data_IF_573996682271
#
_entry.id   IF_573996682271
#
_cell.length_a   1.000
_cell.length_b   1.000
_cell.length_c   1.000
_cell.angle_alpha   90.00
_cell.angle_beta   90.00
_cell.angle_gamma   90.00
#
_symmetry.space_group_name_H-M   'P 1'
#
loop_
_entity.id
_entity.type
_entity.pdbx_description
1 polymer ?
#
# COMPACT_ATOMS: atom_id res chain seq x y z
N UNK A 1 -9.18 23.10 21.20
CA UNK A 1 -10.10 22.48 20.22
C UNK A 1 -9.21 21.41 19.79
N UNK A 2 -9.39 20.06 19.94
CA UNK A 2 -8.76 18.88 19.79
C UNK A 2 -8.16 19.31 18.30
N UNK A 3 -6.49 18.36 17.97
CA UNK A 3 -6.05 18.65 17.06
C UNK A 3 -7.03 17.79 15.67
N UNK A 4 -7.24 18.43 14.66
CA UNK A 4 -7.82 17.88 13.49
C UNK A 4 -7.05 16.48 13.05
N UNK A 5 -6.98 15.31 13.55
CA UNK A 5 -6.22 14.43 13.04
C UNK A 5 -7.22 14.62 11.55
N UNK A 6 -6.18 14.27 10.67
CA UNK A 6 -6.93 14.33 9.12
C UNK A 6 -7.97 12.96 9.07
N UNK A 7 -9.30 13.14 9.17
CA UNK A 7 -10.04 11.70 8.70
C UNK A 7 -9.53 10.90 7.43
N UNK A 8 -8.83 11.69 6.35
CA UNK A 8 -8.78 11.46 4.82
C UNK A 8 -7.81 10.35 5.42
N UNK A 9 -7.13 9.86 6.41
CA UNK A 9 -6.06 9.15 6.29
C UNK A 9 -6.30 7.55 6.72
N UNK A 10 -5.40 6.37 6.30
CA UNK A 10 -5.75 4.90 6.29
C UNK A 10 -4.36 4.53 6.93
N UNK A 11 -3.72 4.43 8.01
CA UNK A 11 -2.76 3.72 8.48
C UNK A 11 -2.84 1.96 8.08
N UNK A 12 -1.26 1.61 7.63
CA UNK A 12 -1.28 0.12 6.96
C UNK A 12 0.28 -0.17 7.56
N UNK A 13 0.58 -0.13 9.28
CA UNK A 13 1.75 -0.22 9.54
C UNK A 13 1.53 -1.75 9.92
N UNK A 14 3.12 -2.19 10.67
CA UNK A 14 3.17 -3.51 10.89
C UNK A 14 4.42 -4.13 9.76
N UNK A 15 5.04 -3.93 8.63
CA UNK A 15 5.76 -4.13 8.29
C UNK A 15 6.16 -3.28 6.59
N UNK A 16 7.45 -3.32 6.35
CA UNK A 16 8.24 -2.61 4.94
C UNK A 16 7.10 -2.71 3.86
N UNK A 17 6.70 -2.34 2.75
CA UNK A 17 6.58 -2.60 1.73
C UNK A 17 7.44 -2.95 0.86
N UNK A 18 7.16 -4.37 0.29
CA UNK A 18 7.82 -5.51 -0.46
C UNK A 18 8.07 -4.33 -2.04
N UNK A 19 9.26 -4.51 -2.50
CA UNK A 19 9.10 -4.38 -3.86
C UNK A 19 8.72 -5.61 -4.81
N UNK A 20 7.57 -4.87 -5.95
CA UNK A 20 7.03 -5.73 -6.41
C UNK A 20 7.95 -6.09 -7.90
N UNK A 21 9.00 -5.38 -7.69
CA UNK A 21 9.78 -5.74 -9.06
C UNK A 21 10.96 -6.58 -9.33
N UNK A 22 11.07 -7.30 -8.09
CA UNK A 22 12.09 -8.38 -8.31
C UNK A 22 10.91 -9.05 -7.22
N UNK A 23 9.74 -9.41 -6.85
CA UNK A 23 8.45 -10.26 -6.30
C UNK A 23 8.48 -11.39 -7.12
N UNK A 24 8.56 -11.54 -8.51
CA UNK A 24 8.39 -12.54 -9.21
C UNK A 24 9.72 -13.78 -9.17
N UNK A 25 9.30 -15.34 -8.98
CA UNK A 25 10.11 -16.16 -9.36
C UNK A 25 9.53 -17.23 -9.88
N UNK A 26 10.42 -18.04 -11.21
CA UNK A 26 10.43 -18.72 -11.75
C UNK A 26 10.62 -19.63 -11.35
N UNK A 27 9.64 -20.92 -11.35
CA UNK A 27 9.53 -22.31 -11.04
C UNK A 27 10.75 -23.18 -11.34
N UNK A 28 10.72 -24.51 -11.14
CA UNK A 28 11.62 -25.40 -11.95
C UNK A 28 10.06 -25.93 -13.00
N UNK A 29 8.83 -25.81 -13.41
CA UNK A 29 8.00 -25.74 -14.22
C UNK A 29 7.75 -24.52 -15.15
N UNK A 30 8.33 -23.59 -14.87
CA UNK A 30 8.64 -22.56 -15.60
C UNK A 30 7.48 -21.29 -15.20
N UNK A 31 6.44 -21.61 -14.07
CA UNK A 31 5.69 -20.63 -13.54
C UNK A 31 6.33 -19.62 -13.05
N UNK A 32 5.46 -18.75 -13.06
CA UNK A 32 5.95 -17.10 -12.77
C UNK A 32 5.01 -16.89 -11.40
N UNK A 33 5.63 -17.33 -10.04
CA UNK A 33 4.58 -16.78 -8.71
C UNK A 33 5.58 -15.87 -8.33
N UNK A 34 4.59 -15.36 -6.89
CA UNK A 34 5.17 -14.31 -6.24
C UNK A 34 6.26 -14.68 -5.45
N UNK A 35 7.27 -13.67 -4.92
CA UNK A 35 8.35 -13.75 -4.22
C UNK A 35 8.21 -14.41 -2.84
N UNK A 36 8.91 -14.76 -1.95
CA UNK A 36 8.33 -15.67 -0.70
C UNK A 36 8.43 -13.95 0.07
N UNK A 37 8.93 -12.90 0.02
CA UNK A 37 9.02 -11.86 0.97
C UNK A 37 7.59 -11.20 0.47
N UNK A 38 6.80 -10.97 -0.81
CA UNK A 38 5.42 -10.46 -1.12
C UNK A 38 4.45 -11.32 -0.10
N UNK A 39 4.45 -12.77 -0.35
CA UNK A 39 3.69 -13.57 0.08
C UNK A 39 3.72 -13.66 1.32
N UNK A 40 4.90 -13.32 2.13
CA UNK A 40 4.52 -12.93 3.88
C UNK A 40 3.62 -11.82 4.09
N UNK A 41 4.32 -10.36 3.10
CA UNK A 41 3.78 -9.39 3.12
C UNK A 41 1.83 -9.57 3.13
N UNK A 42 1.72 -10.00 1.93
CA UNK A 42 0.16 -10.48 1.90
C UNK A 42 -0.48 -11.07 3.32
N UNK A 43 -0.18 -12.11 3.69
CA UNK A 43 -0.48 -12.84 4.53
C UNK A 43 -0.43 -12.22 6.28
N UNK A 44 0.83 -11.40 6.61
CA UNK A 44 0.58 -11.02 7.58
C UNK A 44 -0.23 -9.65 8.02
N UNK A 45 -0.04 -8.72 6.70
CA UNK A 45 -0.43 -7.51 6.58
C UNK A 45 -2.14 -7.59 6.34
N UNK A 46 -2.85 -9.22 6.03
CA UNK A 46 -4.52 -9.27 5.20
C UNK A 46 -5.05 -8.58 6.06
N UNK A 47 -5.27 -9.01 7.51
CA UNK A 47 -6.01 -8.50 9.10
C UNK A 47 -6.52 -6.62 8.38
N UNK A 48 -4.54 -6.06 8.62
CA UNK A 48 -4.73 -4.55 8.49
C UNK A 48 -5.64 -4.17 7.11
N UNK A 49 -5.23 -4.65 5.93
CA UNK A 49 -6.09 -4.45 4.69
C UNK A 49 -7.49 -4.58 4.77
N UNK A 50 -8.37 -5.60 5.52
CA UNK A 50 -9.90 -6.02 5.56
C UNK A 50 -10.27 -4.80 6.48
N UNK A 51 -9.60 -4.70 7.90
CA UNK A 51 -9.79 -3.62 8.88
C UNK A 51 -10.22 -2.37 8.00
N UNK A 52 -9.10 -1.88 7.26
CA UNK A 52 -9.28 -0.34 6.33
C UNK A 52 -10.11 -0.70 5.57
N UNK A 53 -10.46 -1.54 4.94
CA UNK A 53 -11.86 -1.43 3.31
C UNK A 53 -12.79 -0.55 3.92
N UNK A 54 -13.61 -0.54 4.99
CA UNK A 54 -14.95 0.27 5.46
C UNK A 54 -14.90 1.58 5.52
N UNK A 55 -13.74 2.04 5.91
CA UNK A 55 -13.40 3.13 6.13
C UNK A 55 -12.98 4.13 4.86
N UNK A 56 -12.08 3.33 3.76
CA UNK A 56 -11.96 3.52 2.54
C UNK A 56 -12.81 3.88 1.78
N UNK A 57 -13.99 2.89 1.68
CA UNK A 57 -14.79 3.31 1.17
C UNK A 57 -16.02 4.38 1.36
N UNK A 58 -16.15 4.38 2.60
CA UNK A 58 -16.70 5.58 3.30
C UNK A 58 -15.73 7.27 3.08
N UNK A 59 -14.43 7.05 2.69
CA UNK A 59 -13.45 8.38 2.49
C UNK A 59 -13.95 8.66 0.77
N UNK A 60 -14.16 7.45 0.34
CA UNK A 60 -14.21 7.26 -1.54
C UNK A 60 -15.43 7.52 -2.05
N UNK A 61 -16.79 7.36 -0.93
CA UNK A 61 -17.90 7.15 -1.53
C UNK A 61 -18.78 8.11 -2.84
N UNK A 62 -17.87 9.55 -1.93
CA UNK A 62 -18.28 10.75 -3.10
C UNK A 62 -17.27 11.31 -4.04
N UNK A 63 -16.15 10.49 -4.39
CA UNK A 63 -14.92 10.93 -5.26
C UNK A 63 -15.43 10.04 -6.51
N UNK A 64 -14.98 10.97 -7.49
CA UNK A 64 -15.05 10.53 -8.50
C UNK A 64 -13.75 10.01 -9.09
N UNK A 65 -13.46 8.84 -9.70
CA UNK A 65 -12.26 8.37 -10.62
C UNK A 65 -11.50 9.15 -11.69
N UNK A 66 -10.23 9.27 -11.61
CA UNK A 66 -9.44 8.45 -10.68
C UNK A 66 -8.95 9.07 -9.32
N UNK A 67 -9.45 8.48 -8.46
CA UNK A 67 -8.92 8.39 -7.18
C UNK A 67 -7.52 9.18 -6.78
N UNK A 68 -6.89 10.37 -6.29
CA UNK A 68 -5.99 10.78 -6.06
C UNK A 68 -5.19 10.24 -4.61
N UNK A 69 -4.29 9.26 -4.67
CA UNK A 69 -4.04 8.98 -3.00
C UNK A 69 -2.54 9.09 -2.62
N UNK A 70 -2.32 9.97 -1.74
CA UNK A 70 -0.95 10.39 -0.96
C UNK A 70 -0.95 9.01 -0.87
N UNK A 71 0.98 8.44 -0.53
CA UNK A 71 1.46 7.58 0.21
C UNK A 71 2.72 8.32 1.07
N UNK A 72 2.54 8.02 2.00
CA UNK A 72 3.54 8.40 2.93
C UNK A 72 4.25 7.02 3.58
N UNK A 73 5.68 6.68 3.81
CA UNK A 73 5.80 5.62 3.83
C UNK A 73 6.90 5.92 5.09
N UNK A 74 7.03 4.32 6.28
CA UNK A 74 7.96 4.15 7.12
C UNK A 74 8.32 3.31 6.92
N UNK A 75 9.85 3.38 6.16
CA UNK A 75 10.90 2.93 6.51
C UNK A 75 11.78 2.20 7.36
N UNK A 76 11.97 0.89 7.80
CA UNK A 76 12.87 0.06 8.59
C UNK A 76 14.54 0.39 7.99
N UNK A 77 14.69 1.02 6.99
CA UNK A 77 16.16 1.46 7.06
C UNK A 77 16.53 2.69 6.07
N UNK A 78 17.29 2.87 5.84
CA UNK A 78 18.14 4.02 4.54
C UNK A 78 18.40 3.57 3.37
N UNK A 79 18.01 2.57 3.26
CA UNK A 79 18.43 1.92 1.97
C UNK A 79 17.57 2.48 0.75
N UNK A 80 18.47 2.80 -0.27
CA UNK A 80 17.63 3.43 -1.72
C UNK A 80 16.54 2.62 -2.13
N UNK A 81 15.29 2.84 -2.07
CA UNK A 81 13.72 2.00 -2.80
C UNK A 81 13.42 3.23 -4.05
N UNK A 82 12.62 2.66 -4.33
CA UNK A 82 11.85 3.32 -5.58
C UNK A 82 10.20 3.18 -5.31
N UNK A 83 9.90 4.49 -5.35
CA UNK A 83 8.05 4.61 -5.25
C UNK A 83 7.50 3.40 -6.22
N UNK A 84 7.52 3.52 -7.54
CA UNK A 84 6.90 2.83 -8.38
C UNK A 84 6.87 1.75 -8.11
N UNK A 85 7.91 0.74 -7.68
CA UNK A 85 8.06 -0.77 -7.40
C UNK A 85 7.50 -0.98 -6.16
N UNK A 86 7.42 0.31 -5.14
CA UNK A 86 7.00 -0.33 -3.78
C UNK A 86 5.30 -0.08 -3.62
N UNK A 87 5.18 0.72 -3.82
CA UNK A 87 3.39 1.44 -4.71
C UNK A 87 2.85 0.11 -4.97
N UNK A 88 3.52 -0.58 -6.04
CA UNK A 88 2.88 -1.94 -6.75
C UNK A 88 2.04 -2.48 -5.66
N UNK A 89 2.57 -2.68 -4.45
CA UNK A 89 2.14 -3.73 -3.93
C UNK A 89 0.72 -3.23 -3.01
N UNK A 90 0.98 -2.08 -2.12
CA UNK A 90 -0.58 -1.71 -1.60
C UNK A 90 -1.35 -1.55 -2.82
N UNK A 91 -0.70 -1.58 -4.10
CA UNK A 91 -2.07 -1.14 -4.97
C UNK A 91 -2.64 -2.58 -5.69
N UNK A 92 -2.07 -3.52 -5.48
CA UNK A 92 -2.79 -5.11 -5.78
C UNK A 92 -3.27 -5.33 -5.11
N UNK A 93 -3.28 -5.09 -3.68
CA UNK A 93 -4.47 -5.59 -2.75
C UNK A 93 -4.90 -4.51 -2.36
N UNK A 94 -4.94 -3.38 -2.52
CA UNK A 94 -6.34 -2.41 -2.42
C UNK A 94 -7.45 -3.12 -3.86
N UNK A 95 -6.83 -3.22 -4.96
CA UNK A 95 -7.81 -4.25 -5.90
C UNK A 95 -8.30 -5.42 -5.40
N UNK A 96 -6.89 -6.09 -5.13
CA UNK A 96 -7.36 -7.81 -4.09
C UNK A 96 -8.65 -7.46 -3.38
N UNK A 97 -8.80 -7.08 -2.17
CA UNK A 97 -9.36 -6.80 -1.24
C UNK A 97 -10.84 -5.21 -1.45
N UNK A 98 -10.61 -4.67 -3.19
CA UNK A 98 -12.07 -4.51 -3.69
C UNK A 98 -12.11 -2.89 -3.03
N UNK A 99 -10.92 -2.51 -2.76
CA UNK A 99 -10.51 -1.13 -2.50
C UNK A 99 -11.04 -0.40 -3.51
N UNK A 100 -10.12 -0.89 -4.82
CA UNK A 100 -10.63 -0.30 -6.24
C UNK A 100 -10.92 -1.27 -6.79
N UNK A 101 -11.25 -0.98 -7.74
CA UNK A 101 -11.68 -1.89 -9.26
C UNK A 101 -10.69 -2.09 -9.81
N UNK A 102 -9.71 -1.32 -10.15
CA UNK A 102 -8.27 -1.61 -11.09
C UNK A 102 -7.32 -0.84 -10.74
N UNK A 103 -5.89 -0.98 -10.95
CA UNK A 103 -4.73 -0.21 -10.49
C UNK A 103 -4.35 0.55 -11.58
N UNK A 104 -5.19 0.92 -12.58
CA UNK A 104 -4.42 1.44 -13.90
C UNK A 104 -5.02 3.06 -13.70
N UNK A 105 -4.26 4.11 -14.10
CA UNK A 105 -4.48 5.10 -14.25
C UNK A 105 -6.42 5.96 -14.35
N UNK A 106 -7.16 4.96 -14.72
CA UNK A 106 -8.50 5.63 -14.86
C UNK A 106 -9.32 5.56 -13.44
N UNK A 107 -8.39 4.76 -12.49
CA UNK A 107 -8.70 4.39 -11.64
C UNK A 107 -8.03 4.87 -10.33
N UNK A 108 -7.05 5.24 -10.32
CA UNK A 108 -5.84 5.69 -9.06
C UNK A 108 -4.80 6.22 -9.90
N UNK A 109 -4.59 7.46 -8.74
CA UNK A 109 -3.31 8.14 -9.29
C UNK A 109 -2.55 8.03 -7.70
N UNK A 110 -1.19 7.11 -7.87
CA UNK A 110 -0.64 7.36 -6.65
C UNK A 110 0.23 8.55 -6.32
N UNK A 111 0.46 9.49 -5.29
CA UNK A 111 1.59 10.27 -4.90
C UNK A 111 2.06 10.06 -4.00
N UNK A 112 3.31 10.14 -4.75
CA UNK A 112 4.46 10.04 -3.06
C UNK A 112 4.26 11.02 -2.45
N UNK A 113 4.21 11.09 -0.96
CA UNK A 113 4.60 12.43 -0.05
C UNK A 113 5.33 12.42 0.82
N UNK A 114 6.29 11.29 0.67
CA UNK A 114 7.66 11.31 2.01
C UNK A 114 8.03 9.91 2.57
N UNK A 115 8.66 9.73 3.31
CA UNK A 115 9.49 8.84 4.02
C UNK A 115 9.91 9.29 5.54
N UNK A 116 9.60 8.45 6.20
CA UNK A 116 10.59 8.74 7.36
C UNK A 116 11.32 7.09 7.79
N UNK A 117 12.26 7.48 8.75
CA UNK A 117 12.84 5.64 9.27
C UNK A 117 12.60 5.79 10.25
N UNK A 118 12.23 4.25 11.04
CA UNK A 118 11.73 4.13 11.42
C UNK A 118 12.24 2.38 12.35
N UNK A 119 11.66 2.03 13.23
CA UNK A 119 11.94 0.80 13.43
C UNK A 119 11.34 -0.52 12.84
N UNK A 120 11.13 -1.59 12.47
CA UNK A 120 11.23 -2.78 11.86
C UNK A 120 9.57 -2.80 12.48
N UNK A 121 9.15 -2.90 13.67
CA UNK A 121 7.47 -2.90 14.38
C UNK A 121 6.62 -1.85 13.66
N UNK A 122 7.54 -0.78 13.75
CA UNK A 122 6.46 0.67 13.36
C UNK A 122 6.92 0.38 11.63
N UNK A 123 6.98 -0.02 10.50
CA UNK A 123 7.21 0.36 9.53
C UNK A 123 6.07 0.00 8.68
N UNK A 124 5.59 0.84 7.39
CA UNK A 124 4.50 0.21 6.91
C UNK A 124 4.20 1.82 5.91
N UNK A 125 2.95 1.94 5.90
CA UNK A 125 2.50 3.35 5.20
C UNK A 125 1.13 3.68 5.68
N UNK A 126 1.38 5.08 5.28
CA UNK A 126 -0.22 5.56 5.84
C UNK A 126 -0.67 5.89 4.04
N UNK A 127 -2.26 6.23 3.55
CA UNK A 127 -2.61 6.96 2.29
C UNK A 127 -3.31 7.97 3.43
N UNK A 128 -3.24 8.58 2.17
CA UNK A 128 -4.56 10.16 2.40
C UNK A 128 -5.29 10.35 1.07
N UNK A 129 -5.92 10.70 1.38
CA UNK A 129 -7.37 10.58 -0.04
C UNK A 129 -7.34 12.04 -0.21
N UNK A 130 -6.58 12.24 -1.51
CA UNK A 130 -6.63 13.96 -1.90
C UNK A 130 -7.37 14.26 -2.28
#
# INVERSE_FOLDING_TARGET
>A
MASVESDNRLYFIGMNCPSKKNAKQITKDKRIISSKTVRRYEKEMAEVYRENKDKFIELTKDKEIPLWIGFYFYRDSKRKWDFVNIVQCPLDLFQQYGYIEDDDTKHVIPIYLGETVVKKKDSGFFIEIL
#
